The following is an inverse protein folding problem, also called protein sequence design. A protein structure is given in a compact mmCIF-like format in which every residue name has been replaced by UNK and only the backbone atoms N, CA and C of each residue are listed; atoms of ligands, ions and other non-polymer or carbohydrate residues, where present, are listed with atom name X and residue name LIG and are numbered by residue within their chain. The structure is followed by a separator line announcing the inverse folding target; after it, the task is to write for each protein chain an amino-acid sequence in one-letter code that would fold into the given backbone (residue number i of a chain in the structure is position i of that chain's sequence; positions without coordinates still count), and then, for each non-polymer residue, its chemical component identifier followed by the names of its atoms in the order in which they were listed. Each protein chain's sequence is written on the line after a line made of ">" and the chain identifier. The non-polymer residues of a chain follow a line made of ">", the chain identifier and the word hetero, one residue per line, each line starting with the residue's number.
data_IF_629552557423
#
_entry.id   IF_629552557423
#
_cell.length_a   1.000
_cell.length_b   1.000
_cell.length_c   1.000
_cell.angle_alpha   90.00
_cell.angle_beta   90.00
_cell.angle_gamma   90.00
#
_symmetry.space_group_name_H-M   'P 1'
#
loop_
_entity.id
_entity.type
_entity.pdbx_description
1 polymer ?
#
# COMPACT_ATOMS: atom_id res chain seq x y z
N UNK A 1 -35.64 -58.98 -117.58
CA UNK A 1 -34.94 -59.33 -116.29
C UNK A 1 -33.94 -57.79 -116.24
N UNK A 2 -33.27 -57.57 -117.45
CA UNK A 2 -32.47 -56.27 -116.94
C UNK A 2 -33.19 -54.93 -116.51
N UNK A 3 -34.51 -54.80 -117.18
CA UNK A 3 -34.98 -53.72 -116.65
C UNK A 3 -35.52 -53.22 -115.10
N UNK A 4 -35.76 -54.58 -114.70
CA UNK A 4 -36.11 -55.03 -113.19
C UNK A 4 -35.40 -54.50 -112.34
N UNK A 5 -33.58 -55.01 -112.53
CA UNK A 5 -32.30 -55.10 -111.92
C UNK A 5 -31.75 -53.60 -111.65
N UNK A 6 -32.13 -52.98 -112.88
CA UNK A 6 -32.05 -51.48 -113.04
C UNK A 6 -33.19 -50.66 -111.93
N UNK A 7 -34.16 -51.25 -111.87
CA UNK A 7 -35.04 -49.91 -111.19
C UNK A 7 -34.53 -50.57 -109.66
N UNK A 8 -34.21 -51.65 -109.51
CA UNK A 8 -34.00 -52.30 -108.16
C UNK A 8 -32.39 -51.16 -107.50
N UNK A 9 -31.73 -51.35 -108.38
CA UNK A 9 -30.54 -50.91 -108.17
C UNK A 9 -30.53 -49.24 -107.59
N UNK A 10 -31.51 -48.86 -108.94
CA UNK A 10 -32.20 -47.20 -108.13
C UNK A 10 -32.69 -46.60 -107.17
N UNK A 11 -33.63 -47.79 -107.10
CA UNK A 11 -33.92 -47.99 -105.61
C UNK A 11 -33.02 -48.16 -104.87
N UNK A 12 -32.29 -48.85 -104.47
CA UNK A 12 -30.86 -49.25 -103.48
C UNK A 12 -30.43 -48.20 -103.29
N UNK A 13 -29.97 -47.50 -104.57
CA UNK A 13 -29.28 -45.84 -103.94
C UNK A 13 -29.82 -44.77 -104.17
N UNK A 14 -30.88 -44.87 -104.07
CA UNK A 14 -32.26 -43.66 -103.28
C UNK A 14 -32.08 -44.21 -101.72
N UNK A 15 -32.36 -45.34 -101.63
CA UNK A 15 -32.25 -45.33 -100.06
C UNK A 15 -30.98 -45.31 -99.05
N UNK A 16 -29.89 -45.88 -99.86
CA UNK A 16 -28.80 -45.07 -99.36
C UNK A 16 -28.32 -43.87 -99.49
N UNK A 17 -28.81 -43.17 -99.95
CA UNK A 17 -28.63 -41.77 -99.59
C UNK A 17 -29.45 -40.86 -98.74
N UNK A 18 -30.84 -41.33 -98.48
CA UNK A 18 -31.82 -41.19 -97.83
C UNK A 18 -31.29 -41.22 -96.63
N UNK A 19 -30.68 -42.34 -96.07
CA UNK A 19 -29.76 -43.02 -94.98
C UNK A 19 -28.93 -41.99 -94.81
N UNK A 20 -28.08 -41.99 -95.43
CA UNK A 20 -26.74 -40.80 -95.49
C UNK A 20 -27.05 -39.55 -95.04
N UNK A 21 -28.52 -38.91 -95.73
CA UNK A 21 -28.91 -37.67 -95.46
C UNK A 21 -29.25 -37.62 -93.97
N UNK A 22 -29.94 -38.79 -93.35
CA UNK A 22 -30.53 -38.74 -92.03
C UNK A 22 -29.70 -38.77 -91.02
N UNK A 23 -28.19 -39.79 -91.60
CA UNK A 23 -27.23 -39.65 -90.70
C UNK A 23 -26.26 -38.57 -90.57
N UNK A 24 -26.14 -37.10 -91.72
CA UNK A 24 -25.20 -36.22 -91.80
C UNK A 24 -26.65 -35.44 -91.47
N UNK A 25 -27.77 -35.51 -90.78
CA UNK A 25 -28.68 -34.47 -90.06
C UNK A 25 -29.12 -34.42 -88.69
N UNK A 26 -28.76 -36.39 -88.23
CA UNK A 26 -28.24 -36.09 -87.23
C UNK A 26 -26.64 -35.71 -86.45
N UNK A 27 -26.02 -36.12 -87.14
CA UNK A 27 -24.75 -35.87 -86.71
C UNK A 27 -24.04 -34.36 -86.80
N UNK A 28 -25.08 -33.55 -87.72
CA UNK A 28 -24.89 -31.90 -87.49
C UNK A 28 -25.55 -31.38 -86.30
N UNK A 29 -26.89 -31.94 -86.08
CA UNK A 29 -27.42 -31.40 -84.42
C UNK A 29 -26.45 -32.16 -83.59
N UNK A 30 -25.55 -33.34 -82.96
CA UNK A 30 -24.83 -33.24 -82.24
C UNK A 30 -23.74 -32.68 -82.20
N UNK A 31 -23.36 -32.11 -83.49
CA UNK A 31 -22.55 -31.18 -83.59
C UNK A 31 -22.58 -29.99 -83.01
N UNK A 32 -23.91 -29.57 -83.26
CA UNK A 32 -24.58 -28.24 -82.78
C UNK A 32 -24.18 -28.18 -81.33
N UNK A 33 -24.59 -29.44 -81.17
CA UNK A 33 -24.65 -29.48 -79.29
C UNK A 33 -23.71 -29.78 -78.14
N UNK A 34 -23.08 -30.18 -79.32
CA UNK A 34 -21.14 -30.37 -78.62
C UNK A 34 -21.19 -28.98 -78.24
N UNK A 35 -21.11 -28.34 -79.84
CA UNK A 35 -20.62 -26.69 -79.55
C UNK A 35 -21.33 -26.16 -78.32
N UNK A 36 -22.50 -26.07 -78.40
CA UNK A 36 -23.03 -24.91 -77.05
C UNK A 36 -22.58 -25.60 -75.52
N UNK A 37 -22.32 -27.29 -75.72
CA UNK A 37 -22.38 -27.62 -74.45
C UNK A 37 -20.75 -27.10 -74.27
N UNK A 38 -19.69 -27.37 -75.33
CA UNK A 38 -18.02 -26.75 -75.05
C UNK A 38 -18.20 -25.31 -74.68
N UNK A 39 -18.81 -23.96 -75.58
CA UNK A 39 -19.32 -22.98 -74.86
C UNK A 39 -19.28 -22.11 -73.58
N UNK A 40 -20.54 -23.47 -72.94
CA UNK A 40 -21.47 -23.61 -71.93
C UNK A 40 -20.04 -23.95 -70.57
N UNK A 41 -19.04 -24.89 -71.08
CA UNK A 41 -18.39 -25.42 -70.00
C UNK A 41 -16.93 -24.11 -69.79
N UNK A 42 -16.78 -23.41 -71.32
CA UNK A 42 -15.34 -22.72 -71.34
C UNK A 42 -16.04 -21.52 -70.64
N UNK A 43 -17.27 -20.98 -70.74
CA UNK A 43 -17.72 -19.54 -69.90
C UNK A 43 -17.74 -20.10 -68.49
N UNK A 44 -18.15 -21.38 -67.81
CA UNK A 44 -17.68 -21.79 -66.53
C UNK A 44 -16.59 -21.70 -66.08
N UNK A 45 -15.76 -22.50 -67.00
CA UNK A 45 -14.44 -22.33 -66.55
C UNK A 45 -13.34 -20.97 -66.68
N UNK A 46 -14.06 -19.87 -67.39
CA UNK A 46 -13.53 -18.83 -67.03
C UNK A 46 -13.67 -17.72 -66.04
N UNK A 47 -15.42 -18.18 -65.52
CA UNK A 47 -15.91 -17.70 -64.15
C UNK A 47 -15.34 -18.31 -62.96
N UNK A 48 -15.53 -19.59 -63.30
CA UNK A 48 -14.25 -20.02 -61.88
C UNK A 48 -12.65 -19.65 -61.59
N UNK A 49 -11.95 -19.68 -62.55
CA UNK A 49 -10.75 -18.94 -62.64
C UNK A 49 -10.72 -17.22 -62.35
N UNK A 50 -11.83 -16.46 -62.68
CA UNK A 50 -11.56 -15.45 -62.13
C UNK A 50 -12.46 -15.11 -60.18
N UNK A 51 -12.82 -16.12 -60.39
CA UNK A 51 -13.61 -16.29 -58.63
C UNK A 51 -11.89 -16.79 -58.06
N UNK A 52 -11.19 -17.81 -58.44
CA UNK A 52 -10.24 -18.85 -57.81
C UNK A 52 -8.97 -17.31 -58.01
N UNK A 53 -9.02 -16.64 -58.54
CA UNK A 53 -8.06 -15.27 -58.62
C UNK A 53 -8.31 -14.31 -57.75
N UNK A 54 -9.80 -13.75 -57.61
CA UNK A 54 -9.96 -13.00 -56.27
C UNK A 54 -10.01 -13.33 -55.04
N UNK A 55 -10.14 -14.87 -54.86
CA UNK A 55 -10.28 -15.61 -53.34
C UNK A 55 -8.59 -15.62 -53.11
N UNK A 56 -7.73 -16.24 -54.07
CA UNK A 56 -6.03 -15.97 -53.66
C UNK A 56 -5.53 -14.72 -53.19
N UNK A 57 -6.47 -13.65 -53.88
CA UNK A 57 -5.77 -11.97 -53.84
C UNK A 57 -6.39 -11.69 -52.38
N UNK A 58 -7.65 -12.36 -51.54
CA UNK A 58 -7.98 -11.82 -50.66
C UNK A 58 -7.15 -12.92 -49.34
N UNK A 59 -6.93 -14.08 -49.63
CA UNK A 59 -6.10 -15.03 -48.81
C UNK A 59 -4.82 -14.59 -48.38
N UNK A 60 -3.96 -13.68 -49.75
CA UNK A 60 -2.99 -13.21 -49.77
C UNK A 60 -3.23 -11.64 -48.50
N UNK A 61 -4.25 -11.22 -48.60
CA UNK A 61 -4.27 -10.00 -47.47
C UNK A 61 -4.46 -10.33 -46.22
N UNK A 62 -5.32 -11.26 -46.38
CA UNK A 62 -5.61 -11.88 -44.58
C UNK A 62 -4.34 -12.70 -44.14
N UNK A 63 -3.47 -13.11 -44.92
CA UNK A 63 -2.51 -13.78 -44.31
C UNK A 63 -1.28 -12.61 -43.65
N UNK A 64 -0.85 -11.74 -44.76
CA UNK A 64 -0.49 -10.31 -44.66
C UNK A 64 -0.79 -9.73 -43.47
N UNK A 65 -1.83 -9.35 -43.27
CA UNK A 65 -2.45 -8.71 -42.16
C UNK A 65 -2.38 -9.26 -40.67
N UNK A 66 -2.36 -10.87 -40.94
CA UNK A 66 -1.85 -12.02 -39.98
C UNK A 66 -0.66 -11.81 -39.41
N UNK A 67 0.41 -11.75 -40.16
CA UNK A 67 1.57 -11.72 -40.32
C UNK A 67 1.98 -10.18 -39.15
N UNK A 68 1.50 -9.39 -40.26
CA UNK A 68 1.50 -8.14 -39.07
C UNK A 68 1.43 -8.12 -37.66
N UNK A 69 -0.03 -8.19 -37.43
CA UNK A 69 -0.93 -8.47 -36.41
C UNK A 69 0.57 -9.50 -35.03
N UNK A 70 0.25 -10.69 -35.98
CA UNK A 70 1.91 -11.37 -34.94
C UNK A 70 2.85 -10.40 -34.64
N UNK A 71 3.28 -9.87 -35.21
CA UNK A 71 4.76 -9.22 -35.02
C UNK A 71 4.61 -8.01 -34.39
N UNK A 72 3.19 -7.62 -34.30
CA UNK A 72 3.01 -6.71 -33.04
C UNK A 72 2.78 -7.12 -31.60
N UNK A 73 2.13 -8.16 -31.96
CA UNK A 73 1.64 -9.25 -30.42
C UNK A 73 3.04 -9.31 -30.20
N UNK A 74 3.65 -10.31 -30.60
CA UNK A 74 5.12 -10.23 -29.98
C UNK A 74 5.85 -9.17 -29.37
N UNK A 75 5.85 -7.92 -30.16
CA UNK A 75 6.56 -6.76 -29.61
C UNK A 75 6.28 -6.58 -28.24
N UNK A 76 4.55 -6.29 -28.34
CA UNK A 76 3.82 -5.93 -27.00
C UNK A 76 4.23 -7.01 -26.20
N UNK A 77 4.30 -7.76 -26.46
CA UNK A 77 5.01 -9.38 -24.97
C UNK A 77 5.61 -9.03 -24.89
N UNK A 78 7.12 -8.56 -25.68
CA UNK A 78 8.41 -8.86 -25.01
C UNK A 78 8.48 -7.14 -23.91
N UNK A 79 7.74 -6.41 -24.70
CA UNK A 79 7.36 -4.86 -24.20
C UNK A 79 6.72 -5.46 -22.60
N UNK A 80 5.77 -5.85 -21.96
CA UNK A 80 4.90 -5.99 -21.35
C UNK A 80 5.70 -7.19 -20.34
N UNK A 81 6.51 -7.84 -20.73
CA UNK A 81 7.39 -8.28 -19.86
C UNK A 81 8.65 -7.95 -19.24
N UNK A 82 8.71 -6.90 -20.40
CA UNK A 82 9.96 -5.82 -19.36
C UNK A 82 9.60 -5.39 -18.13
N UNK A 83 8.15 -4.36 -18.87
CA UNK A 83 7.49 -3.70 -17.66
C UNK A 83 7.42 -4.47 -16.46
N UNK A 84 6.77 -5.67 -16.62
CA UNK A 84 6.69 -6.92 -15.70
C UNK A 84 7.63 -6.75 -14.67
N UNK A 85 8.87 -6.89 -14.99
CA UNK A 85 10.38 -7.53 -14.61
C UNK A 85 10.80 -6.33 -13.56
N UNK A 86 10.75 -5.16 -14.29
CA UNK A 86 10.77 -3.96 -13.71
C UNK A 86 9.52 -3.34 -12.47
N UNK A 87 8.55 -3.32 -12.70
CA UNK A 87 7.42 -3.58 -11.70
C UNK A 87 8.20 -4.60 -10.89
N UNK A 88 7.93 -5.48 -10.44
CA UNK A 88 8.72 -6.59 -9.84
C UNK A 88 9.15 -6.06 -8.77
N UNK A 89 10.65 -5.69 -9.81
CA UNK A 89 12.24 -4.95 -8.67
C UNK A 89 11.35 -4.16 -7.66
N UNK A 90 10.63 -2.87 -8.31
CA UNK A 90 10.57 -1.88 -7.58
C UNK A 90 9.33 -2.51 -6.60
N UNK A 91 8.39 -3.02 -6.85
CA UNK A 91 7.57 -3.70 -5.70
C UNK A 91 7.96 -4.29 -4.53
N UNK A 92 9.25 -5.74 -5.06
CA UNK A 92 10.69 -5.74 -3.90
C UNK A 92 11.13 -4.61 -2.69
N UNK A 93 11.34 -3.99 -3.85
CA UNK A 93 12.26 -2.65 -2.84
C UNK A 93 11.01 -2.56 -2.11
N UNK A 94 10.28 -1.66 -2.36
CA UNK A 94 9.05 -1.28 -1.73
C UNK A 94 8.80 -2.13 -0.24
N UNK A 95 8.38 -3.51 -0.66
CA UNK A 95 8.17 -4.13 0.23
C UNK A 95 8.81 -4.39 1.41
N UNK A 96 10.87 -4.42 1.43
CA UNK A 96 11.59 -4.37 2.26
C UNK A 96 11.51 -2.89 3.07
N UNK A 97 11.54 -1.61 2.32
CA UNK A 97 11.65 -0.31 2.58
C UNK A 97 9.95 -0.22 3.85
N UNK A 98 8.94 -0.94 3.18
CA UNK A 98 7.27 -1.26 4.24
C UNK A 98 8.16 -1.86 5.58
N UNK A 99 8.77 -3.31 5.17
CA UNK A 99 9.17 -4.02 6.39
C UNK A 99 9.77 -3.50 7.22
N UNK A 100 11.16 -2.48 6.76
CA UNK A 100 11.73 -1.78 7.74
C UNK A 100 11.47 -0.42 8.64
N UNK A 101 10.63 -0.17 7.72
CA UNK A 101 9.85 1.06 8.42
C UNK A 101 8.84 0.53 9.66
N UNK A 102 8.39 -0.28 9.55
CA UNK A 102 7.78 -1.20 10.62
C UNK A 102 8.05 -1.96 11.66
N UNK A 103 9.35 -2.62 11.25
CA UNK A 103 10.11 -2.20 12.51
C UNK A 103 10.64 -1.64 13.22
N UNK A 104 11.08 -0.43 12.21
CA UNK A 104 11.25 0.79 13.64
C UNK A 104 10.25 1.20 14.05
N UNK A 105 9.26 1.21 13.42
CA UNK A 105 7.95 2.03 14.49
C UNK A 105 7.41 1.19 15.78
N UNK A 106 7.59 -0.41 14.92
CA UNK A 106 7.19 -1.16 16.54
C UNK A 106 8.45 -0.91 17.64
N UNK A 107 9.58 -0.89 17.42
CA UNK A 107 10.56 -0.57 18.22
C UNK A 107 9.80 0.80 19.11
N UNK A 108 9.78 1.75 18.10
CA UNK A 108 9.34 3.48 18.83
C UNK A 108 8.19 3.15 19.46
N UNK A 109 7.18 2.33 19.20
CA UNK A 109 6.12 2.23 19.92
C UNK A 109 6.33 1.54 21.36
N UNK A 110 7.05 0.34 21.55
CA UNK A 110 7.45 -0.20 22.81
C UNK A 110 8.14 0.10 23.97
N UNK A 111 8.75 1.84 22.77
CA UNK A 111 10.03 2.41 23.52
C UNK A 111 9.29 3.30 24.27
N UNK A 112 8.15 4.00 23.63
CA UNK A 112 7.33 4.61 24.14
C UNK A 112 6.28 4.34 25.34
N UNK A 113 5.96 2.93 25.18
CA UNK A 113 5.05 2.28 26.16
C UNK A 113 6.35 1.82 27.48
N UNK A 114 7.41 1.51 27.10
CA UNK A 114 8.36 1.84 28.49
C UNK A 114 8.25 3.17 29.02
N UNK A 115 8.43 3.91 28.57
CA UNK A 115 8.75 5.51 29.30
C UNK A 115 7.36 5.95 29.80
N UNK A 116 6.15 5.49 28.98
CA UNK A 116 4.77 6.15 29.90
C UNK A 116 4.72 4.91 30.78
N UNK A 117 5.13 3.73 30.89
CA UNK A 117 4.93 2.63 32.56
C UNK A 117 6.26 3.58 33.51
N UNK A 118 6.86 4.28 33.18
CA UNK A 118 8.62 4.71 33.96
C UNK A 118 7.74 5.97 34.37
N UNK A 119 6.96 6.65 33.75
CA UNK A 119 6.17 8.02 33.80
C UNK A 119 5.16 7.81 34.83
N UNK A 120 4.27 6.65 35.07
CA UNK A 120 3.18 6.52 35.97
C UNK A 120 3.82 5.96 37.12
N UNK A 121 5.05 5.53 37.08
CA UNK A 121 5.84 5.04 38.25
C UNK A 121 6.51 6.00 38.98
N UNK A 122 6.54 7.60 38.49
CA UNK A 122 7.29 8.73 38.91
C UNK A 122 6.18 9.21 39.90
N UNK A 123 4.81 8.65 40.01
CA UNK A 123 3.79 9.43 40.19
C UNK A 123 4.12 8.72 41.98
N UNK A 124 4.13 9.85 43.13
CA UNK A 124 3.72 9.83 44.38
C UNK A 124 2.87 8.69 44.73
N UNK A 125 1.67 8.89 44.36
CA UNK A 125 0.91 8.20 44.83
C UNK A 125 1.23 6.66 44.21
N UNK A 126 1.76 6.23 43.23
CA UNK A 126 2.23 4.77 43.01
C UNK A 126 3.68 4.50 44.13
N UNK A 127 3.68 5.26 44.53
CA UNK A 127 5.40 4.80 45.46
C UNK A 127 4.48 4.92 46.69
N UNK A 128 3.60 5.64 47.09
CA UNK A 128 2.98 5.45 48.22
C UNK A 128 1.74 3.77 48.33
N UNK A 129 1.20 3.45 47.25
CA UNK A 129 0.89 2.61 47.31
C UNK A 129 1.77 1.04 47.01
N UNK A 130 3.02 0.66 46.80
CA UNK A 130 4.32 0.21 46.75
C UNK A 130 4.93 0.40 48.16
N UNK A 131 4.88 1.07 49.29
CA UNK A 131 5.50 1.99 50.33
C UNK A 131 4.41 1.15 51.46
N UNK A 132 3.23 1.20 51.07
CA UNK A 132 1.92 0.60 52.22
C UNK A 132 1.63 -0.97 51.75
N UNK A 133 2.58 -1.42 50.88
CA UNK A 133 2.59 -2.90 50.74
C UNK A 133 3.73 -3.49 51.59
N UNK A 134 4.79 -2.35 51.68
CA UNK A 134 5.72 -2.55 52.90
C UNK A 134 5.80 -2.18 53.78
N UNK A 135 4.61 -2.10 54.76
CA UNK A 135 4.57 -1.45 56.17
C UNK A 135 5.10 -0.16 56.85
N UNK A 136 5.39 1.26 55.71
CA UNK A 136 5.37 2.16 57.13
C UNK A 136 4.39 2.90 56.59
N UNK A 137 3.88 3.66 58.00
CA UNK A 137 3.23 4.44 57.94
C UNK A 137 3.48 5.52 57.54
N UNK A 138 2.86 5.84 56.41
CA UNK A 138 3.00 7.44 55.62
C UNK A 138 2.69 8.36 56.04
N UNK A 139 2.07 8.48 57.18
CA UNK A 139 2.13 9.14 57.97
C UNK A 139 2.47 10.53 58.57
N UNK A 140 3.80 10.21 58.32
CA UNK A 140 4.69 11.34 58.56
C UNK A 140 5.32 12.59 57.41
N UNK A 141 5.13 13.56 58.00
CA UNK A 141 5.65 14.69 56.98
C UNK A 141 7.50 14.18 56.37
N UNK A 142 7.82 14.01 57.49
CA UNK A 142 9.36 13.06 56.81
C UNK A 142 9.38 12.13 55.72
N UNK A 143 8.05 11.39 55.80
CA UNK A 143 8.67 10.03 54.63
C UNK A 143 7.66 10.70 53.23
N UNK A 144 7.21 11.70 53.73
CA UNK A 144 6.00 11.95 52.33
C UNK A 144 7.56 12.79 51.47
N UNK A 145 8.31 13.63 52.26
CA UNK A 145 9.51 14.07 51.86
C UNK A 145 10.02 13.06 51.31
N UNK A 146 10.56 12.12 51.67
CA UNK A 146 11.33 11.43 50.80
C UNK A 146 10.82 10.23 50.22
N UNK A 147 9.57 10.08 49.63
CA UNK A 147 8.73 9.85 48.71
C UNK A 147 8.93 10.87 47.19
N UNK A 148 8.72 12.39 47.78
CA UNK A 148 8.91 13.23 46.47
C UNK A 148 10.64 12.96 46.52
N UNK A 149 11.35 12.97 46.78
CA UNK A 149 12.77 13.21 47.11
C UNK A 149 12.93 12.14 45.40
N UNK A 150 12.62 10.69 46.07
CA UNK A 150 12.56 9.24 45.31
C UNK A 150 11.47 9.69 44.03
N UNK A 151 10.35 10.31 43.92
CA UNK A 151 9.89 11.19 42.68
C UNK A 151 10.67 11.67 41.73
N UNK A 152 11.29 12.83 42.24
CA UNK A 152 12.02 13.62 41.50
C UNK A 152 13.25 12.93 40.93
N UNK A 153 14.06 11.74 41.86
CA UNK A 153 15.65 10.99 41.39
C UNK A 153 14.79 10.05 39.84
N UNK A 154 13.83 9.59 40.55
CA UNK A 154 13.25 8.61 39.18
C UNK A 154 12.64 9.75 37.99
N UNK A 155 11.99 10.84 38.06
CA UNK A 155 11.68 12.08 36.91
C UNK A 155 13.20 12.17 36.17
N UNK A 156 14.16 12.73 37.13
CA UNK A 156 15.44 13.05 36.51
C UNK A 156 16.00 11.44 35.41
N UNK A 157 15.89 10.15 36.01
CA UNK A 157 16.44 9.36 35.12
C UNK A 157 15.09 9.06 33.87
N UNK A 158 14.05 9.42 33.86
CA UNK A 158 12.96 9.42 32.78
C UNK A 158 13.51 10.28 31.86
N UNK A 159 13.69 11.70 32.32
CA UNK A 159 14.05 12.95 31.06
C UNK A 159 15.64 12.54 30.94
N UNK A 160 16.53 11.75 30.96
CA UNK A 160 17.13 11.25 30.52
C UNK A 160 17.22 10.20 29.24
N UNK A 161 16.21 9.35 29.46
CA UNK A 161 15.99 8.24 29.23
C UNK A 161 15.11 8.80 27.66
N UNK A 162 13.96 9.78 27.90
CA UNK A 162 13.05 10.35 26.98
C UNK A 162 14.49 11.33 25.96
N UNK A 163 15.40 11.66 26.13
CA UNK A 163 16.43 12.44 25.24
C UNK A 163 16.94 11.13 24.67
N UNK A 164 17.33 9.90 25.47
CA UNK A 164 18.19 9.50 24.36
C UNK A 164 17.43 8.85 23.50
N UNK A 165 15.99 8.73 23.14
CA UNK A 165 14.78 8.28 22.64
C UNK A 165 14.76 9.32 21.38
N UNK A 166 15.41 10.45 21.35
CA UNK A 166 15.43 11.73 20.71
C UNK A 166 16.97 11.52 19.78
N UNK A 167 17.89 10.92 20.75
CA UNK A 167 19.18 10.79 20.14
C UNK A 167 19.51 9.80 18.93
N UNK A 168 19.15 8.59 19.51
CA UNK A 168 18.81 7.53 18.58
C UNK A 168 18.47 7.90 17.09
N UNK A 169 17.90 8.97 16.95
CA UNK A 169 17.32 8.93 15.67
C UNK A 169 18.85 9.53 14.82
N UNK A 170 19.52 10.83 15.77
CA UNK A 170 20.83 11.52 14.98
C UNK A 170 21.88 10.92 14.76
N UNK A 171 22.13 9.67 15.42
CA UNK A 171 22.99 8.78 14.72
C UNK A 171 22.17 7.75 13.72
N UNK A 172 20.85 7.30 14.18
CA UNK A 172 20.90 6.19 12.38
C UNK A 172 20.79 7.87 10.92
N UNK A 173 20.52 8.01 11.64
CA UNK A 173 20.45 9.14 10.17
C UNK A 173 22.10 9.59 9.82
N UNK A 174 23.11 9.84 10.31
CA UNK A 174 24.40 9.75 9.93
C UNK A 174 25.00 8.64 9.66
N UNK A 175 25.03 7.11 10.14
CA UNK A 175 25.06 6.17 9.34
C UNK A 175 24.70 5.97 8.10
N UNK A 176 23.09 6.82 8.04
CA UNK A 176 22.13 6.59 6.24
C UNK A 176 22.85 7.58 5.50
N UNK A 177 23.54 8.68 5.93
CA UNK A 177 24.32 9.66 4.46
C UNK A 177 24.65 8.53 3.76
N UNK A 178 25.92 7.71 4.29
CA UNK A 178 26.89 7.52 2.90
C UNK A 178 25.89 6.20 2.22
N UNK A 179 24.40 6.22 2.09
CA UNK A 179 23.90 5.49 1.13
C UNK A 179 23.25 6.30 0.45
N UNK A 180 23.36 7.00 -0.61
CA UNK A 180 22.45 8.17 -1.35
C UNK A 180 20.70 7.24 -1.24
N UNK A 181 20.12 8.20 -1.56
CA UNK A 181 18.71 8.25 -2.10
C UNK A 181 17.34 7.36 -1.97
N UNK A 182 17.21 7.74 -0.73
CA UNK A 182 15.82 7.19 0.20
C UNK A 182 14.73 8.62 -0.20
N UNK A 183 13.82 8.64 -0.26
CA UNK A 183 12.85 9.67 -0.48
C UNK A 183 12.88 10.47 1.01
N UNK A 184 12.98 11.91 1.00
CA UNK A 184 12.92 12.88 2.45
C UNK A 184 11.79 12.87 2.75
N UNK A 185 10.95 12.69 2.58
CA UNK A 185 9.51 13.03 2.93
C UNK A 185 8.89 11.57 4.73
N UNK A 186 9.67 10.81 4.12
CA UNK A 186 9.18 9.63 5.24
C UNK A 186 9.81 9.60 6.42
N UNK A 187 11.23 9.92 5.94
CA UNK A 187 12.08 10.14 7.21
C UNK A 187 11.71 10.85 8.16
N UNK A 188 11.54 11.84 7.02
CA UNK A 188 11.32 13.41 8.07
C UNK A 188 10.11 13.19 8.89
N UNK A 189 8.90 12.64 8.17
CA UNK A 189 7.60 12.70 9.20
C UNK A 189 7.50 11.82 10.78
N UNK A 190 8.20 10.53 10.68
CA UNK A 190 9.46 9.81 11.58
C UNK A 190 9.79 10.77 12.71
N UNK A 191 10.51 11.57 12.19
CA UNK A 191 11.77 11.79 13.10
C UNK A 191 10.79 13.18 13.88
N UNK A 192 10.15 13.89 13.21
CA UNK A 192 9.36 14.93 13.75
C UNK A 192 8.31 14.51 14.87
N UNK A 193 7.96 13.30 14.28
CA UNK A 193 7.07 12.69 15.55
C UNK A 193 7.71 12.02 16.66
N UNK A 194 8.72 11.42 16.55
CA UNK A 194 9.56 11.41 17.56
C UNK A 194 10.00 12.24 18.38
N UNK A 195 10.56 14.00 17.41
CA UNK A 195 10.42 15.02 18.62
C UNK A 195 9.50 15.42 19.05
N UNK A 196 8.15 15.35 18.59
CA UNK A 196 6.76 15.72 19.29
C UNK A 196 6.62 14.65 20.55
N UNK A 197 6.80 13.40 20.29
CA UNK A 197 6.55 12.78 21.62
C UNK A 197 7.67 12.52 23.08
N UNK A 198 8.88 13.02 22.60
CA UNK A 198 10.21 13.28 23.35
C UNK A 198 9.67 14.77 24.09
N UNK A 199 9.57 15.76 23.54
CA UNK A 199 8.89 16.77 24.25
C UNK A 199 7.83 16.30 24.97
N UNK A 200 6.75 15.72 24.68
CA UNK A 200 5.66 15.90 25.77
C UNK A 200 5.94 14.76 26.65
N UNK A 201 7.02 13.96 26.85
CA UNK A 201 7.64 13.37 27.99
C UNK A 201 8.46 14.64 28.84
N UNK A 202 9.13 15.23 28.01
CA UNK A 202 10.13 16.02 28.64
C UNK A 202 9.11 17.06 29.65
N UNK A 203 7.79 18.09 28.70
CA UNK A 203 7.36 18.95 29.26
C UNK A 203 6.39 17.97 30.68
N UNK A 204 5.89 16.85 30.54
CA UNK A 204 4.72 16.09 31.46
C UNK A 204 6.15 15.98 32.88
N UNK A 205 7.32 15.53 32.50
CA UNK A 205 8.43 15.15 33.64
C UNK A 205 8.87 16.89 34.33
N UNK A 206 8.69 17.77 33.93
CA UNK A 206 8.92 18.90 34.31
C UNK A 206 7.48 19.50 34.89
N UNK A 207 6.47 19.47 34.82
CA UNK A 207 5.14 19.41 35.08
C UNK A 207 5.50 18.45 36.79
N UNK A 208 5.48 17.51 36.35
CA UNK A 208 5.23 16.74 38.30
C UNK A 208 6.62 16.97 38.83
N UNK A 209 7.67 17.60 38.22
CA UNK A 209 8.92 17.90 39.35
C UNK A 209 8.10 19.39 40.03
N UNK A 210 7.41 20.40 39.23
CA UNK A 210 6.75 21.90 39.81
C UNK A 210 5.96 21.35 40.94
N UNK A 211 4.91 19.77 40.27
CA UNK A 211 3.88 19.85 41.12
C UNK A 211 4.73 19.08 42.92
N UNK A 212 5.36 18.79 42.56
CA UNK A 212 6.73 18.12 44.00
C UNK A 212 6.95 19.13 44.47
N UNK A 213 7.75 20.24 44.03
CA UNK A 213 8.22 21.38 44.68
C UNK A 213 6.78 21.62 45.04
N UNK A 214 5.90 22.43 44.90
CA UNK A 214 4.91 22.95 45.51
C UNK A 214 4.29 22.27 46.60
N UNK A 215 3.95 20.73 46.83
CA UNK A 215 3.63 19.57 47.72
C UNK A 215 4.54 19.85 48.75
N UNK A 216 6.30 19.94 48.65
CA UNK A 216 7.12 20.00 49.58
C UNK A 216 7.18 21.33 50.42
N UNK A 217 6.60 22.56 49.24
CA UNK A 217 6.66 23.88 50.03
C UNK A 217 5.61 23.32 51.20
N UNK A 218 4.37 23.15 50.70
CA UNK A 218 3.35 23.03 51.86
C UNK A 218 3.72 22.26 52.96
N UNK A 219 4.25 20.96 52.80
CA UNK A 219 4.82 20.20 53.49
C UNK A 219 5.92 20.89 54.63
N UNK A 220 6.49 21.74 54.47
CA UNK A 220 7.36 22.28 55.08
C UNK A 220 6.91 23.50 55.80
N UNK A 221 5.87 23.94 55.09
CA UNK A 221 5.38 25.11 56.10
C UNK A 221 4.68 24.53 57.11
N UNK A 222 3.99 23.17 57.02
CA UNK A 222 2.92 22.60 58.13
C UNK A 222 3.94 22.25 59.08
N UNK A 223 5.11 21.33 58.69
CA UNK A 223 6.35 21.17 59.78
C UNK A 223 6.67 22.02 60.51
N UNK A 224 6.82 23.28 59.85
CA UNK A 224 7.20 24.87 61.03
C UNK A 224 5.91 24.94 61.61
N UNK A 225 4.95 25.01 62.00
CA UNK A 225 4.40 25.55 62.42
C UNK A 225 3.89 24.37 63.70
N UNK A 226 4.24 23.09 63.91
CA UNK A 226 4.24 22.36 64.72
C UNK A 226 5.51 22.56 65.50
N UNK A 227 6.43 23.22 64.96
CA UNK A 227 7.73 23.38 66.12
C UNK A 227 7.45 24.72 66.59
N UNK A 228 7.03 25.29 66.34
CA UNK A 228 6.68 26.75 66.67
C UNK A 228 5.99 26.78 68.03
N UNK A 229 4.76 25.55 68.18
CA UNK A 229 3.78 25.64 69.41
C UNK A 229 4.31 24.69 70.57
N UNK A 230 5.67 24.41 70.78
CA UNK A 230 6.59 23.77 71.58
C UNK A 230 7.23 25.10 72.15
N UNK A 231 7.33 26.21 72.35
CA UNK A 231 8.49 27.11 72.76
C UNK A 231 7.71 28.38 73.21
N UNK A 232 5.76 28.82 73.60
CA UNK A 232 5.52 29.98 74.10
C UNK A 232 4.37 29.43 75.29
N UNK A 233 5.16 29.72 76.42
CA UNK A 233 4.09 29.60 77.81
C UNK A 233 4.39 30.85 78.44
N UNK A 234 3.83 32.07 77.07
CA UNK A 234 3.33 33.36 77.63
C UNK A 234 1.96 33.92 76.75
N UNK A 235 0.96 34.38 77.03
CA UNK A 235 0.31 35.42 77.05
C UNK A 235 0.00 36.13 75.60
N UNK A 236 -0.65 35.95 74.38
CA UNK A 236 -1.39 36.81 73.94
C UNK A 236 -2.82 36.45 72.78
N UNK A 237 -3.90 36.34 73.36
CA UNK A 237 -4.63 36.51 72.54
C UNK A 237 -5.13 38.09 71.78
N UNK A 238 -4.87 37.88 70.61
CA UNK A 238 -5.77 38.68 69.53
C UNK A 238 -5.19 38.63 68.34
N UNK A 239 -4.55 37.88 67.65
CA UNK A 239 -4.06 37.81 66.39
C UNK A 239 -4.52 36.60 65.58
N UNK A 240 -5.82 35.44 65.85
CA UNK A 240 -6.19 34.22 65.30
C UNK A 240 -7.24 34.47 63.98
N UNK A 241 -8.18 35.88 64.48
CA UNK A 241 -9.22 35.69 63.41
C UNK A 241 -8.79 36.22 62.09
N UNK A 242 -7.69 37.35 61.75
CA UNK A 242 -7.43 37.12 60.21
C UNK A 242 -6.23 36.39 59.52
N UNK A 243 -5.90 35.51 60.20
CA UNK A 243 -4.86 34.78 59.18
C UNK A 243 -5.66 33.40 59.07
N UNK A 244 -6.60 33.07 59.65
CA UNK A 244 -7.78 31.95 59.39
C UNK A 244 -8.44 32.24 58.42
N UNK A 245 -8.76 33.57 58.24
CA UNK A 245 -9.52 34.16 57.01
C UNK A 245 -8.68 34.35 55.77
N UNK A 246 -7.69 34.61 56.03
CA UNK A 246 -6.54 34.37 54.52
C UNK A 246 -6.36 33.07 54.60
N UNK A 247 -5.89 31.88 55.15
CA UNK A 247 -5.93 30.66 55.08
C UNK A 247 -7.07 30.15 54.21
N UNK A 248 -8.32 30.32 54.87
CA UNK A 248 -9.38 30.04 54.25
C UNK A 248 -9.80 30.08 52.64
N UNK A 249 -9.08 31.57 52.26
CA UNK A 249 -9.61 31.90 50.91
C UNK A 249 -8.62 31.25 50.22
N UNK A 250 -7.26 31.22 50.22
CA UNK A 250 -6.20 30.46 49.45
C UNK A 250 -6.41 29.05 49.07
N UNK A 251 -7.20 28.27 49.73
CA UNK A 251 -8.09 27.30 49.82
C UNK A 251 -8.99 26.94 48.42
N UNK A 252 -9.70 27.75 48.50
CA UNK A 252 -11.43 27.98 47.83
C UNK A 252 -10.45 28.24 46.84
N UNK A 253 -9.90 28.28 46.04
CA UNK A 253 -9.35 28.86 44.69
C UNK A 253 -8.54 27.85 43.54
N UNK A 254 -8.14 26.36 44.27
CA UNK A 254 -7.83 25.50 44.26
C UNK A 254 -8.31 24.39 43.91
N UNK A 255 -9.87 24.25 44.50
CA UNK A 255 -10.61 23.48 44.49
C UNK A 255 -11.66 23.46 43.51
#
# INVERSE_FOLDING_TARGET
>A
MRAKMFQDEKAHVESAKLLLMKESKTLLQELDVAREQLADLQKHHEELEVKSKADVKLLVKEVKSLRSSQSELKQELSRVMKEKLELERVMQKEKKRMEHANAANTKLLHECNLLWDRLQECSVNFLSEEEDKLHVDTSSPSDALDLLTTSDNRIGLLLAEAQLLAQDVENSVVRSEESHKMKDGDKRIDDELRKMLTDMFVDNARLRKQVNSVVRCALNAYVKTDEDDDDDDSEEEVEEEEETHLRKTVLSKFL
#
